data_IF_402240036027
#
_entry.id   IF_402240036027
#
_cell.length_a   1.000
_cell.length_b   1.000
_cell.length_c   1.000
_cell.angle_alpha   90.00
_cell.angle_beta   90.00
_cell.angle_gamma   90.00
#
_symmetry.space_group_name_H-M   'P 1'
#
loop_
_entity.id
_entity.type
_entity.pdbx_description
1 polymer ?
#
# COMPACT_ATOMS: atom_id res chain seq x y z
N UNK A 1 7.87 9.62 -10.80
CA UNK A 1 8.12 8.04 -10.03
C UNK A 1 7.01 7.36 -10.53
N UNK A 2 7.44 6.36 -10.31
CA UNK A 2 6.48 4.81 -10.55
C UNK A 2 6.06 4.12 -9.32
N UNK A 3 4.31 4.11 -9.23
CA UNK A 3 3.90 3.35 -7.88
C UNK A 3 2.80 2.68 -8.67
N UNK A 4 2.47 1.30 -7.82
CA UNK A 4 0.94 0.50 -7.94
C UNK A 4 0.22 0.52 -6.79
N UNK A 5 -0.89 1.42 -7.03
CA UNK A 5 -1.47 1.08 -5.49
C UNK A 5 -2.64 0.44 -5.58
N UNK A 6 -2.70 -0.56 -5.00
CA UNK A 6 -3.90 -1.83 -5.21
C UNK A 6 -4.81 -1.46 -4.26
N UNK A 7 -5.96 -1.77 -4.63
CA UNK A 7 -6.86 -1.99 -3.28
C UNK A 7 -6.97 -2.95 -2.24
N UNK A 8 -6.75 -3.66 -3.03
CA UNK A 8 -6.94 -4.93 -1.98
C UNK A 8 -6.06 -6.07 -2.89
N UNK A 9 -5.64 -7.40 -2.21
CA UNK A 9 -4.87 -8.03 -2.70
C UNK A 9 -5.65 -9.61 -3.49
N UNK A 10 -6.69 -9.70 -3.24
CA UNK A 10 -7.27 -10.94 -3.92
C UNK A 10 -8.90 -10.53 -4.41
N UNK A 11 -9.11 -10.66 -5.93
CA UNK A 11 -10.37 -10.85 -6.68
C UNK A 11 -10.92 -12.23 -5.78
N UNK A 12 -12.41 -11.95 -5.88
CA UNK A 12 -13.34 -13.42 -5.84
C UNK A 12 -13.00 -14.46 -7.01
N UNK A 13 -12.41 -15.54 -6.42
CA UNK A 13 -12.37 -16.44 -7.09
C UNK A 13 -10.88 -16.70 -7.76
N UNK A 14 -9.86 -15.94 -7.12
CA UNK A 14 -8.72 -15.73 -7.74
C UNK A 14 -7.51 -15.87 -6.51
N UNK A 15 -6.27 -16.40 -7.07
CA UNK A 15 -5.31 -16.42 -6.19
C UNK A 15 -4.95 -15.25 -6.08
N UNK A 16 -4.01 -15.09 -4.56
CA UNK A 16 -3.66 -14.44 -4.06
C UNK A 16 -2.50 -13.17 -4.98
N UNK A 17 -2.94 -12.13 -5.26
CA UNK A 17 -2.25 -10.97 -5.92
C UNK A 17 -1.91 -11.60 -7.39
N UNK A 18 -2.97 -12.74 -7.96
CA UNK A 18 -2.93 -13.02 -9.40
C UNK A 18 -3.40 -11.71 -10.29
N UNK A 19 -4.03 -10.62 -9.78
CA UNK A 19 -4.68 -9.74 -10.50
C UNK A 19 -3.72 -8.64 -10.75
N UNK A 20 -3.14 -8.38 -9.91
CA UNK A 20 -1.51 -7.91 -9.89
C UNK A 20 -0.21 -7.91 -10.57
N UNK A 21 -0.14 -9.26 -11.31
CA UNK A 21 0.86 -9.92 -11.17
C UNK A 21 1.46 -9.24 -13.57
N UNK A 22 -0.04 -9.27 -14.07
CA UNK A 22 0.15 -8.67 -15.40
C UNK A 22 0.69 -7.22 -14.98
N UNK A 23 0.27 -5.97 -14.06
CA UNK A 23 0.39 -4.48 -13.83
C UNK A 23 2.08 -4.49 -13.35
N UNK A 24 1.88 -5.80 -12.61
CA UNK A 24 3.45 -5.07 -12.13
C UNK A 24 4.93 -5.72 -13.07
N UNK A 25 4.49 -6.68 -13.84
CA UNK A 25 5.28 -7.17 -15.35
C UNK A 25 5.39 -5.74 -16.22
N UNK A 26 4.10 -5.09 -16.54
CA UNK A 26 4.28 -4.24 -17.47
C UNK A 26 5.46 -2.67 -16.99
N UNK A 27 5.18 -2.80 -15.69
CA UNK A 27 5.65 -1.49 -15.24
C UNK A 27 7.26 -1.97 -14.16
N UNK A 28 8.16 -3.14 -14.50
CA UNK A 28 9.08 -3.68 -14.15
C UNK A 28 9.79 -3.02 -14.69
N UNK A 29 10.10 -2.19 -15.83
CA UNK A 29 11.01 -2.28 -16.91
C UNK A 29 12.30 -2.58 -16.24
N UNK A 30 12.62 -4.00 -16.34
CA UNK A 30 13.94 -4.34 -16.21
C UNK A 30 14.63 -4.99 -14.82
N UNK A 31 13.79 -4.27 -13.90
CA UNK A 31 14.11 -3.97 -12.29
C UNK A 31 13.91 -5.65 -11.80
N UNK A 32 14.87 -5.99 -10.51
CA UNK A 32 14.33 -7.48 -10.69
C UNK A 32 14.80 -7.22 -8.72
N UNK A 33 15.74 -6.15 -8.26
CA UNK A 33 15.89 -6.24 -7.19
C UNK A 33 14.58 -5.56 -5.80
N UNK A 34 13.75 -6.45 -5.05
CA UNK A 34 13.11 -5.36 -4.68
C UNK A 34 13.35 -5.74 -3.16
N UNK A 35 12.83 -4.81 -2.12
CA UNK A 35 12.19 -5.09 -0.57
C UNK A 35 11.50 -5.03 -0.12
N UNK A 36 10.90 -5.89 0.66
CA UNK A 36 9.30 -6.12 0.96
C UNK A 36 9.38 -5.73 2.61
N UNK A 37 8.28 -4.63 3.01
CA UNK A 37 7.91 -4.24 4.10
C UNK A 37 6.72 -4.86 4.83
N UNK A 38 6.84 -5.92 5.72
CA UNK A 38 5.77 -6.96 6.05
C UNK A 38 5.18 -6.18 7.62
N UNK A 39 5.12 -5.24 7.59
CA UNK A 39 4.75 -4.40 9.20
C UNK A 39 3.64 -4.47 9.14
N UNK A 40 2.76 -4.48 8.55
CA UNK A 40 1.15 -4.52 8.23
C UNK A 40 1.11 -6.28 8.58
N UNK A 41 1.70 -7.05 8.57
CA UNK A 41 1.22 -8.39 9.04
C UNK A 41 1.26 -8.70 10.47
N UNK A 42 -0.33 -9.05 10.95
CA UNK A 42 -0.24 -9.07 12.50
C UNK A 42 -0.49 -10.55 12.38
N UNK A 43 -1.13 -11.14 12.22
CA UNK A 43 -1.40 -12.76 12.46
C UNK A 43 -0.95 -13.65 11.59
N UNK A 44 0.31 -13.44 11.07
CA UNK A 44 1.13 -14.16 10.61
C UNK A 44 2.34 -13.68 10.63
N UNK A 45 3.94 -14.33 11.07
CA UNK A 45 4.78 -13.76 10.67
C UNK A 45 5.40 -12.88 9.58
N UNK A 46 6.25 -12.05 9.94
CA UNK A 46 6.64 -11.40 8.86
C UNK A 46 7.51 -12.32 7.70
N UNK A 47 8.81 -12.98 7.98
CA UNK A 47 9.34 -14.64 7.83
C UNK A 47 7.99 -15.05 6.31
N UNK A 48 7.06 -15.68 7.07
CA UNK A 48 5.99 -16.31 6.32
C UNK A 48 4.93 -15.40 4.61
N UNK A 49 4.56 -13.95 5.15
CA UNK A 49 4.57 -12.84 4.77
C UNK A 49 5.63 -12.80 3.61
N UNK A 50 6.56 -12.50 3.70
CA UNK A 50 7.93 -12.35 3.18
C UNK A 50 8.03 -13.26 1.81
N UNK A 51 7.47 -14.84 2.28
CA UNK A 51 8.25 -16.11 1.35
C UNK A 51 6.92 -16.00 0.84
N UNK A 52 5.75 -15.94 1.12
CA UNK A 52 4.50 -16.09 0.29
C UNK A 52 4.84 -14.89 -0.79
N UNK A 53 5.49 -13.64 -0.28
CA UNK A 53 5.86 -12.25 -1.34
C UNK A 53 6.61 -12.84 -2.28
N UNK A 54 7.48 -13.43 -2.01
CA UNK A 54 8.82 -14.14 -2.90
C UNK A 54 7.88 -14.95 -3.78
N UNK A 55 7.35 -16.00 -3.33
CA UNK A 55 6.69 -16.91 -4.41
C UNK A 55 5.94 -16.55 -5.34
N UNK A 56 4.98 -15.61 -5.14
CA UNK A 56 4.12 -15.08 -6.49
C UNK A 56 4.82 -14.30 -7.27
N UNK A 57 6.15 -13.81 -6.79
CA UNK A 57 6.43 -12.22 -7.20
C UNK A 57 7.96 -13.24 -8.41
N UNK A 58 8.41 -14.63 -7.99
CA UNK A 58 9.65 -15.19 -8.76
C UNK A 58 8.91 -15.49 -10.08
N UNK A 59 8.14 -15.88 -10.34
CA UNK A 59 7.99 -15.97 -12.21
C UNK A 59 7.93 -14.84 -13.02
N UNK A 60 8.01 -13.57 -12.26
CA UNK A 60 8.21 -12.15 -13.12
C UNK A 60 9.67 -11.79 -12.77
N UNK A 61 10.73 -12.64 -12.25
CA UNK A 61 11.94 -12.64 -12.01
C UNK A 61 12.30 -11.76 -10.96
N UNK A 62 11.30 -11.36 -9.94
CA UNK A 62 11.67 -10.38 -9.34
C UNK A 62 12.50 -11.49 -7.75
N UNK A 63 13.35 -11.40 -7.15
CA UNK A 63 13.89 -11.50 -6.04
C UNK A 63 13.98 -10.23 -4.76
N UNK A 64 12.50 -11.18 -3.70
CA UNK A 64 12.41 -10.51 -2.69
C UNK A 64 13.10 -10.77 -1.51
N UNK A 65 13.62 -9.78 -0.93
CA UNK A 65 14.06 -9.71 0.21
C UNK A 65 13.36 -9.38 1.52
N UNK A 66 12.89 -9.52 2.22
CA UNK A 66 12.24 -8.64 3.41
C UNK A 66 12.96 -8.13 4.63
N UNK A 67 12.77 -6.77 4.52
CA UNK A 67 13.18 -5.68 5.46
C UNK A 67 13.71 -6.20 6.71
N UNK A 68 13.19 -6.58 7.46
CA UNK A 68 12.84 -7.03 8.97
C UNK A 68 14.23 -8.21 8.92
N UNK A 69 14.61 -8.62 7.92
CA UNK A 69 15.72 -10.13 7.64
C UNK A 69 16.82 -9.62 8.06
N UNK A 70 17.72 -8.18 7.28
CA UNK A 70 18.63 -7.35 6.78
C UNK A 70 19.07 -6.94 7.84
N UNK A 71 20.64 -6.68 8.21
CA UNK A 71 20.93 -5.90 8.65
C UNK A 71 21.25 -4.72 9.15
N UNK A 72 21.52 -4.44 7.56
CA UNK A 72 20.84 -3.14 7.76
C UNK A 72 19.95 -2.59 6.67
N UNK A 73 18.56 -2.22 7.57
CA UNK A 73 17.67 -1.62 6.33
C UNK A 73 17.41 -0.26 5.54
N UNK A 74 18.74 0.14 6.28
CA UNK A 74 19.00 1.64 5.27
C UNK A 74 19.95 1.71 3.54
N UNK A 75 20.49 0.43 4.03
CA UNK A 75 21.70 0.59 2.84
C UNK A 75 20.40 -1.16 2.13
N UNK A 76 19.66 -1.72 2.46
CA UNK A 76 18.77 -2.18 1.86
C UNK A 76 18.38 -1.20 0.80
N UNK A 77 16.83 -0.41 1.63
CA UNK A 77 16.00 0.47 0.94
C UNK A 77 17.12 1.38 -0.35
N UNK A 78 18.30 1.77 -0.24
CA UNK A 78 19.37 2.62 -0.71
C UNK A 78 19.44 1.89 -1.87
N UNK A 79 19.82 0.44 -2.10
CA UNK A 79 19.94 -0.09 -2.92
C UNK A 79 19.21 -1.17 -3.72
N UNK A 80 17.59 -0.93 -3.32
CA UNK A 80 16.17 -1.75 -4.02
C UNK A 80 16.14 -0.87 -5.35
N UNK A 81 15.58 -1.82 -6.26
CA UNK A 81 15.25 -1.21 -7.30
C UNK A 81 13.32 -1.54 -7.43
N UNK A 82 12.97 -1.86 -6.58
CA UNK A 82 11.45 -2.07 -5.94
C UNK A 82 11.46 -1.99 -4.50
N UNK A 83 10.17 -1.34 -4.11
CA UNK A 83 9.90 -1.14 -2.60
C UNK A 83 8.49 -1.78 -2.51
N UNK A 84 8.41 -3.10 -2.07
CA UNK A 84 6.87 -3.46 -2.16
C UNK A 84 6.28 -3.44 -0.38
N UNK A 85 4.91 -2.77 -0.23
CA UNK A 85 4.57 -2.96 0.84
C UNK A 85 3.06 -3.68 1.12
N UNK A 86 3.19 -4.36 1.79
CA UNK A 86 1.92 -5.31 2.01
C UNK A 86 0.61 -4.90 2.87
N UNK A 87 -0.24 -5.39 2.48
CA UNK A 87 -1.36 -4.90 3.16
C UNK A 87 -1.65 -5.88 4.46
N UNK A 88 -2.60 -5.31 5.42
CA UNK A 88 -2.53 -5.61 7.32
C UNK A 88 -3.32 -4.68 7.74
N UNK A 89 -2.86 -3.81 9.00
CA UNK A 89 -2.89 -3.67 9.88
C UNK A 89 -2.38 -2.16 9.29
N UNK A 90 -2.91 -0.92 8.99
CA UNK A 90 -2.08 0.32 8.65
C UNK A 90 -1.29 0.85 9.74
N UNK A 91 -2.04 1.33 11.13
CA UNK A 91 -1.35 1.69 12.31
C UNK A 91 -0.31 0.47 12.73
N UNK A 92 -0.37 -0.17 12.63
CA UNK A 92 0.90 -1.03 12.69
C UNK A 92 2.02 -1.05 12.03
N UNK A 93 2.15 -0.62 10.55
CA UNK A 93 2.63 -0.86 9.51
C UNK A 93 3.20 0.71 9.55
N UNK A 94 2.57 1.82 9.99
CA UNK A 94 3.16 3.43 10.09
C UNK A 94 3.90 3.37 11.06
N UNK A 95 3.64 2.66 12.46
CA UNK A 95 4.28 2.53 13.40
C UNK A 95 6.05 2.22 13.60
N UNK A 96 5.67 0.64 12.67
CA UNK A 96 6.83 -0.12 12.73
C UNK A 96 7.89 1.02 11.87
N UNK A 97 7.21 1.41 10.52
CA UNK A 97 8.23 2.27 9.44
C UNK A 97 9.07 3.25 10.28
N UNK A 98 7.83 3.77 11.15
CA UNK A 98 8.40 5.37 11.73
C UNK A 98 9.44 5.01 12.87
N UNK A 99 9.56 4.03 13.86
CA UNK A 99 10.57 3.66 14.98
C UNK A 99 11.67 3.15 14.07
N UNK A 100 11.79 2.43 13.15
CA UNK A 100 12.85 2.14 12.56
C UNK A 100 13.36 3.00 11.03
N UNK A 101 13.03 4.26 11.43
CA UNK A 101 13.39 5.71 10.59
C UNK A 101 13.35 4.92 8.97
N UNK A 102 12.47 3.99 8.39
CA UNK A 102 12.70 3.98 7.15
C UNK A 102 11.08 5.02 6.34
N UNK A 103 10.47 5.72 6.67
CA UNK A 103 9.47 6.18 6.21
C UNK A 103 10.40 7.02 5.28
N UNK A 104 11.37 8.28 5.76
CA UNK A 104 12.02 9.06 4.95
C UNK A 104 13.01 8.42 3.69
N UNK A 105 13.38 7.12 4.21
CA UNK A 105 14.62 6.52 3.04
C UNK A 105 13.57 5.78 2.09
N UNK A 106 12.06 5.25 2.23
CA UNK A 106 11.77 4.42 1.47
C UNK A 106 11.41 5.87 0.48
N UNK A 107 10.70 6.86 0.60
CA UNK A 107 9.97 7.86 -0.15
C UNK A 107 11.31 8.47 -0.79
N UNK A 108 12.20 9.01 -0.35
CA UNK A 108 13.39 9.40 -1.17
C UNK A 108 14.13 8.41 -2.11
N UNK A 109 14.02 6.85 -1.91
CA UNK A 109 14.18 5.79 -2.75
C UNK A 109 13.38 5.92 -3.77
N UNK A 110 12.08 5.92 -3.54
CA UNK A 110 11.11 5.76 -4.83
C UNK A 110 10.90 7.23 -5.30
N UNK A 111 11.12 8.41 -5.16
CA UNK A 111 11.53 9.63 -5.56
C UNK A 111 12.63 9.19 -6.65
N UNK A 112 13.72 8.86 -6.10
CA UNK A 112 15.16 8.57 -6.74
C UNK A 112 15.10 7.59 -8.20
N UNK A 113 13.15 6.99 -8.38
CA UNK A 113 13.12 6.13 -9.47
C UNK A 113 12.94 4.78 -9.10
N UNK A 114 13.04 4.15 -7.93
CA UNK A 114 12.45 2.97 -7.54
C UNK A 114 10.55 2.75 -7.77
N UNK A 115 10.58 1.57 -8.23
CA UNK A 115 9.12 1.58 -8.08
C UNK A 115 8.55 0.79 -6.63
N UNK A 116 7.53 1.85 -6.59
CA UNK A 116 6.92 1.19 -5.03
C UNK A 116 5.45 0.17 -5.94
N UNK A 117 5.57 -1.01 -4.68
CA UNK A 117 3.98 -1.68 -5.17
C UNK A 117 3.19 -1.93 -3.74
N UNK A 118 2.05 -1.04 -3.56
CA UNK A 118 1.85 -1.60 -2.38
C UNK A 118 0.06 -1.81 -2.63
N UNK A 119 -0.46 -2.70 -1.56
CA UNK A 119 -1.54 -3.12 -1.55
C UNK A 119 -2.30 -2.79 -0.25
N UNK A 120 -3.66 -2.43 -0.19
CA UNK A 120 -4.45 -2.13 1.06
C UNK A 120 -3.75 -1.17 1.61
N UNK A 121 -3.19 -1.61 3.29
CA UNK A 121 -2.52 -0.55 3.93
C UNK A 121 -1.08 -0.03 3.20
N UNK A 122 -1.16 -0.66 2.28
CA UNK A 122 0.60 -0.31 1.69
C UNK A 122 0.38 0.82 0.41
N UNK A 123 -1.16 1.56 -0.06
CA UNK A 123 -1.71 2.19 -1.04
C UNK A 123 -1.93 3.14 -0.03
N UNK A 124 -2.52 3.05 1.57
CA UNK A 124 -3.03 4.15 2.72
C UNK A 124 -0.97 4.80 3.06
N UNK A 125 -0.24 3.94 3.16
CA UNK A 125 0.77 4.49 3.20
C UNK A 125 1.70 4.95 2.06
N UNK A 126 1.65 4.93 0.81
CA UNK A 126 1.82 5.81 -0.35
C UNK A 126 1.30 7.32 -0.37
N UNK A 127 0.34 7.54 1.01
CA UNK A 127 -0.56 8.61 0.43
C UNK A 127 0.08 9.88 1.58
N UNK A 128 -0.46 10.93 1.69
CA UNK A 128 0.30 12.18 2.65
C UNK A 128 -0.18 11.61 4.27
N UNK A 129 -1.17 10.75 4.55
CA UNK A 129 -1.59 9.93 5.52
C UNK A 129 -2.11 9.10 5.50
N UNK A 130 -2.20 8.88 6.21
CA UNK A 130 -2.87 7.33 6.93
C UNK A 130 -4.77 7.52 7.41
N UNK A 131 -4.84 8.84 7.35
CA UNK A 131 -6.49 9.38 7.86
C UNK A 131 -7.07 8.49 6.87
N UNK A 132 -7.26 8.21 6.02
CA UNK A 132 -8.33 7.24 5.61
C UNK A 132 -8.35 5.64 5.00
N UNK A 133 -7.35 5.26 6.35
CA UNK A 133 -7.37 3.82 6.44
C UNK A 133 -9.11 3.42 7.51
N UNK A 134 -9.09 2.45 6.81
CA UNK A 134 -10.39 1.41 7.45
C UNK A 134 -10.32 0.70 9.08
N UNK A 135 -8.66 0.53 9.01
CA UNK A 135 -7.92 -0.48 10.10
C UNK A 135 -8.70 0.12 11.47
N UNK A 136 -8.87 -0.86 12.19
CA UNK A 136 -8.60 -0.36 14.17
C UNK A 136 -7.69 0.09 14.32
N UNK A 137 -7.47 0.74 15.29
CA UNK A 137 -6.34 2.05 15.44
C UNK A 137 -5.30 0.93 16.50
N UNK A 138 -4.94 -0.22 16.77
CA UNK A 138 -4.39 -1.40 17.64
C UNK A 138 -3.25 -0.98 17.80
N UNK A 139 -2.71 -0.09 17.53
CA UNK A 139 -1.47 0.47 18.31
C UNK A 139 -1.37 2.22 18.04
N UNK A 140 -0.49 3.10 18.63
CA UNK A 140 -0.36 4.49 18.11
C UNK A 140 1.00 4.42 17.20
N UNK A 141 0.57 4.83 16.19
CA UNK A 141 2.12 5.02 15.38
C UNK A 141 3.03 6.63 15.76
N UNK A 142 2.11 7.15 16.66
CA UNK A 142 2.69 8.68 17.22
C UNK A 142 2.94 9.49 15.99
N UNK A 143 1.72 9.48 15.45
CA UNK A 143 1.95 10.63 14.17
C UNK A 143 0.78 10.21 12.64
N UNK A 144 0.22 10.40 11.93
CA UNK A 144 -0.49 10.20 10.84
C UNK A 144 -0.01 10.58 9.78
N UNK A 145 1.28 11.11 9.53
CA UNK A 145 1.88 11.32 8.56
C UNK A 145 2.34 10.04 7.79
N UNK A 146 2.52 10.07 6.09
CA UNK A 146 2.98 8.85 5.89
C UNK A 146 4.32 9.10 4.65
N UNK A 147 4.05 8.49 3.51
CA UNK A 147 5.29 8.36 2.78
C UNK A 147 5.10 9.62 1.80
N UNK A 148 3.80 10.21 1.54
CA UNK A 148 4.14 11.46 0.64
C UNK A 148 4.15 10.86 -0.79
N UNK A 149 4.45 9.92 -1.47
CA UNK A 149 4.56 9.89 -2.65
C UNK A 149 3.16 10.10 -3.79
N UNK A 150 1.59 9.60 -3.01
CA UNK A 150 0.54 10.06 -4.13
C UNK A 150 -0.40 11.46 -3.43
N UNK A 151 -0.33 12.54 -4.21
CA UNK A 151 -0.80 13.58 -3.69
C UNK A 151 -1.92 13.37 -2.72
N UNK A 152 -2.93 12.88 -3.23
CA UNK A 152 -4.57 12.75 -2.86
C UNK A 152 -4.59 11.27 -1.80
N UNK A 153 -5.85 11.43 -1.07
CA UNK A 153 -6.02 10.22 -0.08
C UNK A 153 -6.74 8.81 -0.94
N UNK A 154 -6.06 7.76 -0.38
CA UNK A 154 -7.05 6.70 -0.88
C UNK A 154 -7.47 5.86 0.44
N UNK A 155 -8.99 5.61 0.02
CA UNK A 155 -9.33 5.05 0.93
C UNK A 155 -9.69 3.46 0.43
N UNK A 156 -9.24 2.51 0.69
CA UNK A 156 -8.97 1.25 0.03
C UNK A 156 -10.25 0.75 0.32
N UNK A 157 -10.95 -0.79 -0.55
CA UNK A 157 -11.81 -1.43 -0.07
C UNK A 157 -12.71 -1.00 0.15
N UNK A 158 -13.05 0.06 -0.89
CA UNK A 158 -14.45 1.15 -0.83
C UNK A 158 -15.62 0.85 -0.61
N UNK A 159 -16.35 0.51 0.36
CA UNK A 159 -18.19 0.25 -0.22
C UNK A 159 -18.86 1.13 0.48
N UNK A 160 -19.83 1.76 0.24
CA UNK A 160 -20.80 2.44 0.69
C UNK A 160 -21.73 1.30 1.38
N UNK A 161 -22.12 0.04 0.96
CA UNK A 161 -22.76 -0.60 1.49
C UNK A 161 -22.80 -1.22 3.17
N UNK A 162 -23.84 -1.13 3.65
CA UNK A 162 -23.75 -1.64 5.10
C UNK A 162 -24.94 -2.95 5.29
N UNK A 163 -24.47 -3.90 6.05
CA UNK A 163 -25.24 -5.13 7.16
C UNK A 163 -26.52 -4.26 7.28
N UNK A 164 -27.80 -5.23 6.61
CA UNK A 164 -29.14 -4.31 6.79
C UNK A 164 -29.94 -4.35 8.24
N UNK A 165 -30.23 -3.21 8.68
CA UNK A 165 -30.35 -2.86 9.80
C UNK A 165 -29.31 -2.27 10.13
N UNK A 166 -28.46 -1.72 10.25
CA UNK A 166 -27.12 -0.92 10.63
C UNK A 166 -27.51 0.44 11.02
N UNK A 167 -27.00 0.66 11.97
CA UNK A 167 -27.03 2.46 11.85
C UNK A 167 -25.71 3.06 12.29
N UNK A 168 -24.87 2.72 12.11
CA UNK A 168 -23.46 3.13 12.33
C UNK A 168 -22.95 4.12 10.91
N UNK A 169 -22.21 4.79 10.84
CA UNK A 169 -22.16 5.56 10.08
C UNK A 169 -21.50 4.62 8.53
N UNK A 170 -22.07 5.96 7.69
CA UNK A 170 -21.93 4.95 6.24
C UNK A 170 -20.17 5.25 5.99
N UNK A 171 -19.30 4.82 5.10
CA UNK A 171 -18.09 5.23 4.47
C UNK A 171 -18.08 6.40 4.39
N UNK A 172 -19.31 6.78 3.37
CA UNK A 172 -19.38 7.84 2.77
C UNK A 172 -19.11 8.77 4.00
N UNK A 173 -20.29 9.27 5.13
CA UNK A 173 -20.39 9.79 6.08
C UNK A 173 -18.97 9.85 6.64
N UNK A 174 -18.10 9.19 6.95
CA UNK A 174 -16.65 9.26 7.68
C UNK A 174 -16.27 9.85 6.76
N UNK A 175 -16.18 9.66 4.96
CA UNK A 175 -15.16 10.68 4.22
C UNK A 175 -15.88 12.10 4.84
N UNK A 176 -16.77 12.31 4.50
CA UNK A 176 -17.24 13.75 4.63
C UNK A 176 -16.97 14.37 6.30
N UNK A 177 -16.74 13.73 7.31
CA UNK A 177 -16.14 14.36 8.61
C UNK A 177 -15.14 14.45 8.32
N UNK A 178 -14.14 13.70 7.50
CA UNK A 178 -12.63 13.98 7.51
C UNK A 178 -12.86 15.26 6.43
N UNK A 179 -13.44 15.73 5.65
CA UNK A 179 -13.25 16.50 4.75
C UNK A 179 -13.86 18.03 5.40
N UNK A 180 -14.94 17.76 6.40
CA UNK A 180 -15.07 18.99 7.44
C UNK A 180 -13.72 19.22 7.94
N UNK A 181 -13.05 18.62 8.45
CA UNK A 181 -11.85 18.86 9.23
C UNK A 181 -10.42 18.95 8.79
N UNK A 182 -10.64 19.00 7.14
CA UNK A 182 -9.76 19.04 6.28
C UNK A 182 -10.38 19.06 4.74
N UNK A 183 -10.99 20.60 4.43
CA UNK A 183 -11.80 20.67 3.00
C UNK A 183 -10.93 20.56 2.17
N UNK A 184 -9.45 20.75 2.20
CA UNK A 184 -8.71 20.98 1.19
C UNK A 184 -8.64 19.35 0.01
N UNK A 185 -8.64 17.99 1.26
CA UNK A 185 -8.40 17.34 0.79
C UNK A 185 -9.28 16.40 -0.27
N UNK A 186 -8.51 15.90 -1.53
CA UNK A 186 -9.50 14.70 -2.37
C UNK A 186 -9.26 13.29 -1.78
N UNK A 187 -10.29 12.86 -1.46
CA UNK A 187 -10.38 11.72 -0.95
C UNK A 187 -11.08 10.85 -2.33
N UNK A 188 -10.61 9.65 -2.36
CA UNK A 188 -10.41 8.70 -3.53
C UNK A 188 -11.14 7.34 -3.07
N UNK A 189 -12.43 6.97 -3.09
CA UNK A 189 -12.87 5.83 -2.45
C UNK A 189 -12.39 4.57 -3.82
N UNK A 190 -11.68 3.97 -3.13
CA UNK A 190 -11.06 2.64 -4.35
C UNK A 190 -11.71 1.59 -3.71
N UNK A 191 -12.71 0.94 -5.06
CA UNK A 191 -13.34 -0.18 -4.38
C UNK A 191 -12.43 -1.48 -4.97
N UNK A 192 -12.87 -2.36 -4.14
CA UNK A 192 -11.62 -3.71 -4.08
C UNK A 192 -11.57 -4.31 -5.62
N UNK A 193 -10.43 -4.78 -6.31
CA UNK A 193 -10.45 -4.98 -7.40
C UNK A 193 -10.00 -3.57 -8.46
N UNK A 194 -10.07 -2.49 -7.93
CA UNK A 194 -9.35 -1.57 -8.26
C UNK A 194 -8.04 -1.11 -7.85
N UNK A 195 -7.33 -0.31 -9.04
CA UNK A 195 -5.76 -0.33 -8.59
C UNK A 195 -5.84 1.56 -8.98
N UNK A 196 -4.63 2.42 -8.72
CA UNK A 196 -4.03 3.62 -9.26
C UNK A 196 -2.94 3.03 -9.81
N UNK A 197 -2.32 3.18 -11.07
CA UNK A 197 -1.02 3.04 -11.45
C UNK A 197 -0.53 4.65 -12.02
N UNK A 198 0.66 4.96 -10.90
CA UNK A 198 1.40 6.17 -11.29
C UNK A 198 2.49 5.89 -12.29
N UNK A 199 2.79 6.07 -13.31
CA UNK A 199 3.81 5.94 -14.31
C UNK A 199 4.08 6.72 -15.60
N UNK A 200 5.30 7.35 -15.56
CA UNK A 200 5.40 8.06 -16.80
C UNK A 200 4.81 9.82 -17.06
N UNK A 201 4.84 9.94 -15.52
CA UNK A 201 4.24 11.47 -15.06
C UNK A 201 2.43 11.30 -14.73
N UNK A 202 1.88 9.96 -15.34
CA UNK A 202 0.51 9.89 -14.88
C UNK A 202 -0.44 9.34 -14.03
N UNK A 203 -1.30 9.49 -13.70
CA UNK A 203 -1.64 8.34 -12.52
C UNK A 203 -3.26 7.75 -13.43
N UNK A 204 -3.07 6.72 -13.27
CA UNK A 204 -4.20 6.43 -14.02
C UNK A 204 -5.07 5.43 -13.50
N UNK A 205 -6.00 5.87 -13.13
CA UNK A 205 -7.57 4.45 -12.62
C UNK A 205 -7.24 3.02 -13.36
N UNK A 206 -7.40 2.35 -13.00
CA UNK A 206 -7.56 1.21 -13.25
C UNK A 206 -8.77 -0.40 -12.38
N UNK A 207 -9.12 -1.03 -13.16
CA UNK A 207 -10.00 -2.13 -12.72
C UNK A 207 -11.41 -1.76 -13.10
N UNK A 208 -12.36 -2.77 -12.84
CA UNK A 208 -13.73 -2.96 -13.21
C UNK A 208 -14.83 -2.04 -12.93
N UNK A 209 -14.61 -1.85 -11.48
CA UNK A 209 -15.32 -1.32 -10.72
C UNK A 209 -15.73 0.49 -10.51
N UNK A 210 -16.34 0.96 -10.19
CA UNK A 210 -16.61 2.43 -10.39
C UNK A 210 -16.17 2.74 -8.99
N UNK A 211 -15.22 3.89 -8.96
CA UNK A 211 -14.94 4.95 -7.94
C UNK A 211 -15.57 6.19 -7.67
#
# INVERSE_FOLDING_TARGET
MELLLLSNSTLPGKAWLEHALPLIANQLNGRRSAVFIPFAGVTQTWDEYTDKTAEVLAPLGINVTGIHRVADPLAAIEKAEIIIVGGGNTFQLLKESRERGLLAPVADRVKRGALYIGWSAGANLACPTIRTTNDMPIVDPNGFDALDLFPLQINPHFTNALPEGHKGETREQRIRELLVVAPELTVIGLPEGNWIQVSNGQAVLGGPNTT
#
